data_IF_682065238817
#
_entry.id   IF_682065238817
#
_cell.length_a   1.000
_cell.length_b   1.000
_cell.length_c   1.000
_cell.angle_alpha   90.00
_cell.angle_beta   90.00
_cell.angle_gamma   90.00
#
_symmetry.space_group_name_H-M   'P 1'
#
loop_
_entity.id
_entity.type
_entity.pdbx_description
1 polymer ?
#
# COMPACT_ATOMS: atom_id res chain seq x y z
N UNK A 1 18.69 8.13 -7.93
CA UNK A 1 17.87 8.40 -6.24
C UNK A 1 16.98 6.69 -6.42
N UNK A 2 15.54 6.54 -7.08
CA UNK A 2 14.60 5.34 -7.36
C UNK A 2 15.95 4.13 -6.64
N UNK A 3 16.92 3.86 -7.74
CA UNK A 3 17.29 2.70 -7.22
C UNK A 3 17.45 2.31 -5.88
N UNK A 4 17.81 3.29 -5.40
CA UNK A 4 18.52 3.13 -3.74
C UNK A 4 17.38 3.17 -2.76
N UNK A 5 16.12 3.18 -3.21
CA UNK A 5 15.09 3.63 -2.45
C UNK A 5 14.65 2.29 -2.87
N UNK A 6 14.53 1.41 -3.96
CA UNK A 6 14.45 -0.05 -4.59
C UNK A 6 15.01 -0.98 -3.70
N UNK A 7 16.29 -0.58 -3.51
CA UNK A 7 16.85 -1.36 -2.33
C UNK A 7 17.41 -1.04 -0.78
N UNK A 8 16.34 -0.86 -0.54
CA UNK A 8 16.25 -0.22 1.06
C UNK A 8 15.45 -1.56 1.44
N UNK A 9 16.33 -1.91 2.98
CA UNK A 9 15.56 -2.68 4.00
C UNK A 9 14.25 -2.20 5.15
N UNK A 10 13.27 -2.39 4.68
CA UNK A 10 12.35 -1.82 5.29
C UNK A 10 11.41 -2.98 6.53
N UNK A 11 12.73 -3.93 6.72
CA UNK A 11 12.06 -5.29 7.83
C UNK A 11 11.58 -4.58 9.00
N UNK A 12 12.40 -3.36 9.48
CA UNK A 12 12.31 -3.19 10.96
C UNK A 12 11.17 -1.96 11.10
N UNK A 13 10.87 -1.20 9.78
CA UNK A 13 9.51 -0.32 9.81
C UNK A 13 8.31 -0.94 9.35
N UNK A 14 8.78 -2.13 8.82
CA UNK A 14 6.88 -2.79 8.69
C UNK A 14 6.83 -3.43 10.03
N UNK A 15 8.09 -4.44 10.57
CA UNK A 15 7.75 -5.06 12.00
C UNK A 15 6.78 -3.89 12.60
N UNK A 16 7.61 -3.15 13.15
CA UNK A 16 6.53 -1.80 14.02
C UNK A 16 5.27 -1.57 13.69
N UNK A 17 4.67 -1.91 12.41
CA UNK A 17 3.96 -1.51 11.67
C UNK A 17 2.86 -2.88 11.99
N UNK A 18 3.30 -4.27 12.38
CA UNK A 18 2.69 -5.28 12.29
C UNK A 18 2.59 -5.26 14.03
N UNK A 19 3.51 -5.01 14.75
CA UNK A 19 3.14 -4.70 16.00
C UNK A 19 2.32 -4.06 16.98
N UNK A 20 1.61 -3.03 15.87
CA UNK A 20 0.70 -2.03 16.24
C UNK A 20 1.55 -0.87 16.61
N UNK A 21 2.74 -0.96 16.21
CA UNK A 21 3.81 0.88 16.97
C UNK A 21 3.24 2.11 15.76
N UNK A 22 2.81 2.65 16.62
CA UNK A 22 2.85 4.23 15.44
C UNK A 22 4.25 4.57 14.47
N UNK A 23 4.24 4.68 13.58
CA UNK A 23 5.27 5.03 12.88
C UNK A 23 5.38 6.87 12.85
N UNK A 24 6.75 7.42 13.36
CA UNK A 24 7.27 8.60 12.91
C UNK A 24 6.85 9.31 11.38
N UNK A 25 6.62 10.27 11.12
CA UNK A 25 6.45 11.05 9.94
C UNK A 25 7.31 10.66 8.64
N UNK A 26 8.86 10.33 9.24
CA UNK A 26 10.08 9.96 8.44
C UNK A 26 10.04 8.80 7.74
N UNK A 27 9.48 7.34 8.86
CA UNK A 27 9.28 6.35 8.49
C UNK A 27 8.29 5.92 8.28
N UNK A 28 6.93 6.77 7.97
CA UNK A 28 5.70 6.82 7.17
C UNK A 28 5.87 7.38 5.70
N UNK A 29 6.88 8.40 5.46
CA UNK A 29 6.97 8.73 4.35
C UNK A 29 7.86 7.57 3.91
N UNK A 30 9.06 7.21 4.64
CA UNK A 30 9.81 6.38 3.62
C UNK A 30 9.11 5.07 3.18
N UNK A 31 7.80 4.43 3.75
CA UNK A 31 7.14 3.40 3.46
C UNK A 31 6.64 3.39 2.01
N UNK A 32 6.14 5.04 1.58
CA UNK A 32 5.45 5.42 0.58
C UNK A 32 6.38 5.81 -0.59
N UNK A 33 7.35 6.19 -0.30
CA UNK A 33 8.44 6.78 -1.37
C UNK A 33 9.18 5.88 -1.67
N UNK A 34 9.44 4.33 -1.11
CA UNK A 34 10.10 3.25 -1.26
C UNK A 34 8.92 2.33 -2.14
N UNK A 35 7.56 2.31 -1.98
CA UNK A 35 6.44 2.11 -2.43
C UNK A 35 6.54 2.68 -3.89
N UNK A 36 6.36 3.62 -3.78
CA UNK A 36 6.70 5.21 -5.25
C UNK A 36 7.56 4.46 -6.32
N UNK A 37 8.93 3.88 -5.48
CA UNK A 37 9.97 3.95 -6.13
C UNK A 37 10.01 2.71 -7.03
N UNK A 38 9.24 1.72 -6.35
CA UNK A 38 9.27 0.07 -6.74
C UNK A 38 7.97 -0.15 -7.52
N UNK A 39 7.32 1.12 -8.21
CA UNK A 39 6.25 1.36 -9.26
C UNK A 39 6.79 1.73 -10.06
N UNK A 40 7.53 3.06 -10.08
CA UNK A 40 8.51 3.54 -10.82
C UNK A 40 9.26 2.55 -11.72
N UNK A 41 10.51 1.75 -10.96
CA UNK A 41 11.29 0.89 -11.96
C UNK A 41 10.39 -0.02 -12.77
N UNK A 42 9.08 -0.46 -12.22
CA UNK A 42 8.26 -1.71 -12.64
C UNK A 42 7.86 -1.02 -14.00
N UNK A 43 7.25 0.49 -13.95
CA UNK A 43 7.01 1.29 -15.02
C UNK A 43 8.17 1.31 -16.40
N UNK A 44 9.16 1.91 -15.70
CA UNK A 44 10.08 1.71 -16.67
C UNK A 44 10.66 0.36 -17.31
N UNK A 45 10.86 -0.74 -16.54
CA UNK A 45 10.80 -1.85 -17.08
C UNK A 45 10.05 -2.46 -18.02
N UNK A 46 8.95 -2.07 -18.31
CA UNK A 46 7.70 -2.69 -18.76
C UNK A 46 7.79 -1.52 -20.01
N UNK A 47 7.93 -0.22 -20.25
CA UNK A 47 8.12 0.71 -21.13
C UNK A 47 9.42 0.62 -21.91
N UNK A 48 10.49 0.32 -21.78
CA UNK A 48 11.76 -0.31 -22.19
C UNK A 48 11.94 -1.90 -22.63
N UNK A 49 10.87 -2.72 -22.10
CA UNK A 49 10.69 -3.80 -22.71
C UNK A 49 10.40 -4.38 -24.24
N UNK A 50 11.64 -4.18 -25.46
CA UNK A 50 11.50 -4.21 -26.70
C UNK A 50 11.05 -5.73 -26.75
N UNK A 51 10.98 -6.78 -25.67
CA UNK A 51 10.44 -8.33 -26.17
C UNK A 51 8.77 -8.23 -26.05
N UNK A 52 8.33 -7.50 -25.63
CA UNK A 52 6.47 -7.32 -25.92
C UNK A 52 6.39 -6.64 -26.58
N UNK A 53 5.10 -6.91 -27.05
CA UNK A 53 4.46 -6.17 -28.61
C UNK A 53 3.97 -4.87 -28.07
N UNK A 54 3.83 -4.10 -28.75
CA UNK A 54 3.51 -2.70 -28.32
C UNK A 54 1.95 -2.81 -27.47
N UNK A 55 1.12 -3.47 -27.98
CA UNK A 55 -0.11 -3.52 -27.71
C UNK A 55 -0.38 -3.92 -26.13
N UNK A 56 0.80 -5.07 -25.63
CA UNK A 56 1.06 -5.93 -24.80
C UNK A 56 1.36 -5.12 -23.72
N UNK A 57 2.64 -4.39 -24.42
CA UNK A 57 3.35 -3.29 -23.40
C UNK A 57 2.55 -2.09 -22.66
N UNK A 58 1.31 -1.19 -23.90
CA UNK A 58 -0.08 0.04 -23.33
C UNK A 58 -0.30 -0.87 -22.93
N UNK A 59 -0.80 -2.37 -22.67
CA UNK A 59 -1.97 -2.65 -22.02
C UNK A 59 -1.18 -3.20 -20.18
N UNK A 60 -0.16 -3.66 -20.41
CA UNK A 60 0.40 -3.68 -18.94
C UNK A 60 0.63 -2.26 -18.34
N UNK A 61 0.98 -1.04 -18.74
CA UNK A 61 1.36 -0.08 -18.49
C UNK A 61 -0.01 0.99 -18.02
N UNK A 62 -0.90 0.17 -18.56
CA UNK A 62 -2.43 1.12 -18.03
C UNK A 62 -2.54 0.35 -16.68
N UNK A 63 -2.51 -0.94 -16.98
CA UNK A 63 -3.23 -1.78 -16.20
C UNK A 63 -1.85 -1.64 -14.50
N UNK A 64 -0.95 -1.34 -14.57
CA UNK A 64 0.23 -1.07 -13.25
C UNK A 64 -0.16 0.11 -12.92
N UNK A 65 -0.31 1.29 -14.06
CA UNK A 65 -0.97 2.65 -13.65
C UNK A 65 -1.84 2.35 -12.62
N UNK A 66 -3.29 1.94 -13.28
CA UNK A 66 -4.34 1.34 -12.46
C UNK A 66 -3.66 0.56 -11.14
N UNK A 67 -3.27 0.29 -11.19
CA UNK A 67 -2.65 -0.71 -9.84
C UNK A 67 -2.12 0.17 -8.83
N UNK A 68 -1.00 1.15 -8.75
CA UNK A 68 -0.66 2.13 -8.35
C UNK A 68 -1.66 3.27 -8.20
N UNK A 69 -2.67 3.79 -8.93
CA UNK A 69 -3.88 4.62 -8.43
C UNK A 69 -4.49 3.92 -7.15
N UNK A 70 -5.01 2.83 -7.45
CA UNK A 70 -6.27 1.93 -6.66
C UNK A 70 -5.26 1.65 -4.67
N UNK A 71 -3.79 1.46 -5.10
CA UNK A 71 -3.40 1.52 -3.71
C UNK A 71 -3.42 2.49 -2.94
N UNK A 72 -2.81 3.85 -3.98
CA UNK A 72 -3.01 5.03 -3.45
C UNK A 72 -4.34 5.48 -2.98
N UNK A 73 -5.38 5.16 -3.61
CA UNK A 73 -6.84 5.31 -3.29
C UNK A 73 -7.18 4.78 -1.99
N UNK A 74 -6.59 3.66 -1.78
CA UNK A 74 -6.76 2.59 -0.38
C UNK A 74 -6.72 3.39 0.80
N UNK A 75 -5.11 3.73 0.35
CA UNK A 75 -4.47 4.08 1.66
C UNK A 75 -5.26 5.39 2.27
N UNK A 76 -5.68 6.39 1.15
CA UNK A 76 -6.37 7.51 1.27
C UNK A 76 -7.97 7.10 2.01
N UNK A 77 -8.37 6.21 1.66
CA UNK A 77 -9.94 6.01 1.92
C UNK A 77 -9.27 5.53 3.69
N UNK A 78 -8.47 4.72 3.86
CA UNK A 78 -7.83 4.55 5.84
C UNK A 78 -8.03 5.96 5.95
N UNK A 79 -7.22 6.99 5.73
CA UNK A 79 -6.79 8.22 6.92
C UNK A 79 -7.82 8.93 6.75
N UNK A 80 -8.71 9.44 5.58
CA UNK A 80 -9.93 9.96 5.77
C UNK A 80 -10.90 9.07 6.60
N UNK A 81 -10.56 8.01 6.71
CA UNK A 81 -12.06 7.39 7.76
C UNK A 81 -11.77 7.56 9.01
N UNK A 82 -10.42 7.69 9.77
CA UNK A 82 -9.50 8.13 11.15
C UNK A 82 -9.70 9.30 11.02
N UNK A 83 -9.88 10.14 10.25
CA UNK A 83 -10.27 11.97 10.01
C UNK A 83 -11.55 12.30 10.53
N UNK A 84 -12.78 11.01 9.73
CA UNK A 84 -14.11 10.85 10.14
C UNK A 84 -14.25 10.55 11.34
N UNK A 85 -13.93 9.87 12.14
CA UNK A 85 -14.17 8.93 12.99
C UNK A 85 -13.21 10.19 14.21
N UNK A 86 -12.34 11.17 14.15
CA UNK A 86 -12.38 11.64 15.59
C UNK A 86 -13.22 13.61 15.34
N UNK A 87 -14.14 13.21 14.45
CA UNK A 87 -14.95 14.43 14.12
C UNK A 87 -16.35 14.16 14.52
N UNK A 88 -16.47 12.74 14.65
CA UNK A 88 -18.21 12.37 15.15
C UNK A 88 -18.48 12.87 16.42
N UNK A 89 -17.46 13.25 17.34
CA UNK A 89 -17.90 13.74 18.51
C UNK A 89 -18.50 13.24 19.72
N UNK A 90 -17.70 11.49 19.32
CA UNK A 90 -18.93 10.43 19.78
C UNK A 90 -18.40 10.56 21.73
N UNK A 91 -19.06 9.58 22.48
CA UNK A 91 -19.02 9.17 23.54
C UNK A 91 -17.56 8.49 23.72
N UNK A 92 -17.20 8.14 25.12
CA UNK A 92 -15.86 7.58 25.32
C UNK A 92 -15.99 5.71 24.86
N UNK A 93 -17.41 5.23 24.92
CA UNK A 93 -17.95 3.93 24.38
C UNK A 93 -18.17 3.92 22.90
N UNK A 94 -18.63 4.79 22.31
CA UNK A 94 -18.71 4.60 21.03
C UNK A 94 -17.64 4.76 19.92
N UNK A 95 -16.42 5.74 20.64
CA UNK A 95 -15.55 6.25 20.42
C UNK A 95 -14.33 4.98 20.30
N UNK A 96 -14.53 3.65 20.93
CA UNK A 96 -14.27 2.57 21.66
C UNK A 96 -14.58 1.80 20.31
N UNK A 97 -15.69 1.46 20.28
CA UNK A 97 -16.40 0.73 19.16
C UNK A 97 -15.92 1.31 17.80
N UNK A 98 -16.03 2.73 17.55
CA UNK A 98 -15.64 2.94 16.13
C UNK A 98 -14.47 2.51 15.76
N UNK A 99 -13.21 2.85 17.19
CA UNK A 99 -12.00 2.70 16.45
C UNK A 99 -11.64 0.77 16.20
N UNK A 100 -12.50 -0.03 16.99
CA UNK A 100 -12.23 -1.08 17.07
C UNK A 100 -12.71 -1.79 15.40
N UNK A 101 -13.84 -0.64 15.12
CA UNK A 101 -14.30 -1.25 13.90
C UNK A 101 -13.16 -1.12 12.53
N UNK A 102 -12.47 0.06 12.73
CA UNK A 102 -11.35 0.55 11.85
C UNK A 102 -10.22 -0.42 11.84
N UNK A 103 -9.66 -0.53 13.25
CA UNK A 103 -8.82 -2.02 13.35
C UNK A 103 -9.00 -3.30 12.80
N UNK A 104 -10.06 -3.79 13.07
CA UNK A 104 -11.22 -5.17 12.65
C UNK A 104 -11.25 -4.83 11.22
N UNK A 105 -11.55 -3.57 10.17
CA UNK A 105 -11.40 -3.52 8.93
C UNK A 105 -10.35 -3.44 8.11
N UNK A 106 -9.07 -2.78 9.21
CA UNK A 106 -7.23 -2.99 8.63
C UNK A 106 -7.36 -4.61 8.55
N UNK A 107 -7.75 -5.31 9.57
CA UNK A 107 -6.97 -6.91 9.55
C UNK A 107 -7.66 -7.15 8.74
N UNK A 108 -9.14 -7.18 8.38
CA UNK A 108 -10.08 -7.52 6.90
C UNK A 108 -9.05 -7.06 5.11
N UNK A 109 -8.61 -6.21 4.81
CA UNK A 109 -7.69 -5.43 4.02
C UNK A 109 -6.76 -6.15 3.71
N UNK A 110 -5.76 -6.40 5.13
CA UNK A 110 -4.84 -6.99 4.87
C UNK A 110 -4.61 -8.89 4.79
N UNK A 111 -5.81 -9.52 5.13
CA UNK A 111 -6.30 -10.43 4.76
C UNK A 111 -6.66 -11.37 3.60
N UNK A 112 -7.28 -9.85 2.80
CA UNK A 112 -7.49 -10.24 1.38
C UNK A 112 -6.09 -10.12 0.80
N UNK A 113 -5.29 -9.24 0.82
CA UNK A 113 -4.11 -8.59 0.30
C UNK A 113 -2.89 -10.00 0.16
N UNK A 114 -2.97 -10.64 1.41
CA UNK A 114 -2.54 -12.08 1.49
C UNK A 114 -3.02 -13.24 1.12
N UNK A 115 -3.90 -13.25 1.08
CA UNK A 115 -4.68 -14.43 0.10
C UNK A 115 -4.87 -13.97 -1.19
N UNK A 116 -4.61 -12.98 -2.09
CA UNK A 116 -4.75 -12.54 -3.55
C UNK A 116 -2.59 -12.14 -3.49
N UNK A 117 -1.86 -12.50 -2.52
CA UNK A 117 -0.31 -12.15 -2.75
C UNK A 117 -0.14 -13.88 -3.21
N UNK A 118 -0.45 -14.75 -2.37
CA UNK A 118 -0.52 -16.45 -2.26
C UNK A 118 -0.74 -16.91 -3.78
N UNK A 119 -1.87 -16.41 -4.53
CA UNK A 119 -1.51 -16.58 -5.81
C UNK A 119 -0.32 -15.94 -6.89
N UNK A 120 0.52 -14.85 -6.75
CA UNK A 120 1.75 -14.65 -7.08
C UNK A 120 2.79 -15.94 -7.03
N UNK A 121 2.72 -16.31 -5.94
CA UNK A 121 3.48 -17.40 -5.26
C UNK A 121 3.44 -19.09 -5.61
N UNK A 122 2.43 -18.96 -5.96
CA UNK A 122 1.98 -20.42 -6.71
C UNK A 122 1.88 -20.84 -8.18
N UNK A 123 2.42 -19.61 -9.09
CA UNK A 123 3.25 -19.22 -10.79
C UNK A 123 4.10 -18.96 -10.76
N UNK A 124 4.90 -19.31 -10.02
CA UNK A 124 6.14 -19.41 -10.21
C UNK A 124 7.34 -20.37 -10.13
#
# INVERSE_FOLDING_TARGET
MWKLLCSLDLQTTTEKVEQGIALDHAQHSLLREVADAKFYHLMRKIQTDTALEENRRQQAEQELLALQQACTRVAHLMQTSCLALRRLELDADDQRLARETLESHQVFIKACLRRSLGSFDRSA
#
